data_IF_910134447924
#
_entry.id   IF_910134447924
#
_cell.length_a   1.000
_cell.length_b   1.000
_cell.length_c   1.000
_cell.angle_alpha   90.00
_cell.angle_beta   90.00
_cell.angle_gamma   90.00
#
_symmetry.space_group_name_H-M   'P 1'
#
loop_
_entity.id
_entity.type
_entity.pdbx_description
1 polymer ?
#
# COMPACT_ATOMS: atom_id res chain seq x y z
N UNK A 1 -12.13 -6.49 7.23
CA UNK A 1 -11.69 -6.41 6.59
C UNK A 1 -10.22 -7.27 6.19
N UNK A 2 -10.03 -7.64 5.36
CA UNK A 2 -8.98 -8.34 5.08
C UNK A 2 -7.52 -7.86 5.26
N UNK A 3 -6.59 -8.17 6.21
CA UNK A 3 -4.69 -7.51 5.74
C UNK A 3 -4.38 -8.86 4.69
N UNK A 4 -3.38 -7.94 4.18
CA UNK A 4 -2.41 -7.90 3.60
C UNK A 4 -0.74 -7.88 3.35
N UNK A 5 0.24 -8.78 3.69
CA UNK A 5 1.01 -8.41 3.87
C UNK A 5 2.02 -8.24 1.99
N UNK A 6 2.44 -7.48 1.82
CA UNK A 6 3.05 -7.53 0.69
C UNK A 6 4.60 -7.82 0.88
N UNK A 7 5.11 -8.97 0.24
CA UNK A 7 6.56 -9.65 0.42
C UNK A 7 7.23 -9.59 -0.69
N UNK A 8 8.44 -9.56 -0.55
CA UNK A 8 9.07 -10.08 -1.37
C UNK A 8 9.72 -11.77 -1.32
N UNK A 9 10.10 -12.54 -2.55
CA UNK A 9 10.39 -13.47 -2.15
C UNK A 9 11.22 -14.06 -1.05
N UNK A 10 12.21 -13.85 -0.73
CA UNK A 10 12.95 -13.78 1.06
C UNK A 10 12.31 -13.52 2.02
N UNK A 11 11.16 -12.60 1.82
CA UNK A 11 10.29 -12.20 2.69
C UNK A 11 9.21 -12.92 3.18
N UNK A 12 8.83 -13.73 2.42
CA UNK A 12 7.70 -14.48 2.99
C UNK A 12 7.76 -15.30 4.02
N UNK A 13 8.16 -16.32 4.10
CA UNK A 13 8.66 -17.01 5.47
C UNK A 13 8.19 -16.05 6.51
N UNK A 14 9.35 -15.41 6.77
CA UNK A 14 9.53 -13.99 8.09
C UNK A 14 8.00 -12.94 8.35
N UNK A 15 7.41 -12.97 7.38
CA UNK A 15 6.09 -12.21 7.01
C UNK A 15 4.62 -13.47 7.06
N UNK A 16 4.77 -14.54 6.70
CA UNK A 16 3.81 -15.35 7.00
C UNK A 16 3.42 -15.92 8.50
N UNK A 17 4.49 -15.47 9.53
CA UNK A 17 4.10 -15.83 10.97
C UNK A 17 3.47 -14.55 11.33
N UNK A 18 2.90 -13.72 11.17
CA UNK A 18 2.32 -12.59 11.13
C UNK A 18 0.87 -12.58 11.28
N UNK A 19 0.48 -12.74 9.62
CA UNK A 19 -0.52 -13.07 8.99
C UNK A 19 -0.12 -13.77 7.56
N UNK A 20 -1.18 -14.39 7.20
CA UNK A 20 -1.95 -14.27 5.72
C UNK A 20 -3.71 -14.43 5.65
N UNK A 21 -3.71 -14.10 4.18
CA UNK A 21 -2.67 -14.29 3.26
C UNK A 21 -2.01 -13.04 2.65
N UNK A 22 -1.33 -13.79 1.98
CA UNK A 22 0.32 -12.37 1.31
C UNK A 22 -0.15 -11.74 0.08
N UNK A 23 0.55 -10.72 -0.18
CA UNK A 23 0.60 -10.09 -1.62
C UNK A 23 2.22 -10.88 -1.87
N UNK A 24 1.98 -11.51 -2.92
CA UNK A 24 3.74 -11.47 -3.46
C UNK A 24 4.53 -10.71 -4.88
N UNK A 25 4.72 -9.44 -3.74
CA UNK A 25 5.82 -8.81 -4.56
C UNK A 25 6.66 -9.06 -5.74
N UNK A 26 6.62 -10.04 -6.82
CA UNK A 26 6.99 -10.90 -7.16
C UNK A 26 7.39 -11.33 -8.62
N UNK A 27 6.35 -10.16 -9.14
CA UNK A 27 6.01 -10.05 -11.07
C UNK A 27 6.06 -8.47 -11.08
N UNK A 28 6.35 -8.76 -12.87
CA UNK A 28 6.76 -7.14 -12.83
C UNK A 28 6.56 -7.66 -14.53
N UNK A 29 6.47 -6.54 -15.25
CA UNK A 29 5.89 -6.59 -16.91
C UNK A 29 7.03 -6.34 -17.88
N UNK A 30 7.01 -7.24 -18.09
CA UNK A 30 9.22 -7.05 -19.55
C UNK A 30 8.69 -6.98 -21.26
N UNK A 31 9.67 -7.02 -21.56
CA UNK A 31 9.19 -6.67 -23.12
C UNK A 31 8.72 -7.52 -23.88
N UNK A 32 7.62 -7.23 -24.79
CA UNK A 32 6.53 -7.54 -25.41
C UNK A 32 5.62 -7.92 -24.50
N UNK A 33 5.03 -7.11 -23.03
CA UNK A 33 4.34 -7.63 -22.63
C UNK A 33 3.81 -8.90 -22.26
N UNK A 34 5.08 -9.21 -21.50
CA UNK A 34 5.50 -10.74 -20.86
C UNK A 34 5.59 -10.47 -19.56
N UNK A 35 4.85 -11.46 -18.72
CA UNK A 35 4.79 -11.36 -17.39
C UNK A 35 6.15 -12.20 -16.71
N UNK A 36 6.71 -11.48 -16.61
CA UNK A 36 8.39 -11.78 -15.46
C UNK A 36 7.87 -12.03 -14.09
N UNK A 37 8.61 -13.65 -13.86
CA UNK A 37 8.52 -13.66 -12.29
C UNK A 37 10.23 -13.77 -11.65
N UNK A 38 10.07 -13.23 -10.40
CA UNK A 38 11.39 -13.58 -9.54
C UNK A 38 11.57 -15.12 -9.17
N UNK A 39 12.07 -15.14 -8.43
CA UNK A 39 12.87 -16.52 -7.71
C UNK A 39 11.60 -17.02 -6.54
N UNK A 40 10.17 -17.25 -7.02
CA UNK A 40 9.60 -18.10 -6.29
C UNK A 40 9.64 -19.29 -5.97
N UNK A 41 9.60 -19.35 -5.09
CA UNK A 41 9.67 -21.20 -4.09
C UNK A 41 8.71 -21.64 -5.20
N UNK A 42 9.07 -23.36 -5.07
CA UNK A 42 7.72 -23.90 -6.14
C UNK A 42 6.55 -23.97 -5.65
N UNK A 43 6.48 -24.03 -3.73
CA UNK A 43 5.84 -24.44 -3.07
C UNK A 43 4.87 -23.25 -2.96
N UNK A 44 5.03 -22.20 -3.11
CA UNK A 44 4.65 -20.70 -2.76
C UNK A 44 3.03 -20.52 -3.75
N UNK A 45 1.89 -20.79 -3.12
CA UNK A 45 0.52 -21.16 -3.40
C UNK A 45 -0.52 -19.96 -2.31
N UNK A 46 -1.50 -20.10 -3.02
CA UNK A 46 -2.34 -18.82 -2.39
C UNK A 46 -2.13 -17.71 -2.10
N UNK A 47 -3.32 -16.86 -2.01
CA UNK A 47 -2.77 -15.21 -1.78
C UNK A 47 -2.82 -14.53 -2.84
N UNK A 48 -2.47 -13.48 -3.51
CA UNK A 48 -2.47 -12.17 -4.08
C UNK A 48 -1.06 -12.68 -5.04
N UNK A 49 -1.09 -12.42 -6.74
CA UNK A 49 0.04 -12.16 -7.41
C UNK A 49 0.03 -10.20 -7.21
N UNK A 50 1.34 -9.69 -7.29
CA UNK A 50 2.12 -8.94 -7.29
C UNK A 50 2.46 -8.56 -8.63
N UNK A 51 1.85 -6.98 -9.22
CA UNK A 51 2.71 -6.70 -10.56
C UNK A 51 2.96 -5.56 -10.33
N UNK A 52 4.26 -5.27 -10.14
CA UNK A 52 4.83 -3.64 -10.35
C UNK A 52 5.00 -3.47 -12.05
N UNK A 53 4.71 -1.77 -11.78
CA UNK A 53 5.52 -1.32 -13.16
C UNK A 53 6.41 -0.59 -13.19
N UNK A 54 7.04 -1.01 -12.09
CA UNK A 54 8.42 0.16 -11.90
C UNK A 54 9.62 -0.22 -13.22
N UNK A 55 9.61 0.37 -13.76
CA UNK A 55 10.48 0.38 -15.11
C UNK A 55 9.75 0.02 -15.94
N UNK A 56 8.77 -0.39 -16.33
CA UNK A 56 8.02 -1.64 -17.25
C UNK A 56 8.00 -1.27 -18.72
N UNK A 57 8.16 -1.64 -19.84
CA UNK A 57 7.94 -1.31 -20.88
C UNK A 57 6.57 -0.97 -21.42
N UNK A 58 6.40 -0.08 -22.55
CA UNK A 58 5.05 -0.36 -23.28
C UNK A 58 4.08 -1.70 -22.96
N UNK A 59 2.89 -1.65 -22.50
CA UNK A 59 2.30 -2.80 -22.55
C UNK A 59 1.62 -2.91 -24.09
N UNK A 60 1.82 -3.57 -25.00
CA UNK A 60 1.67 -3.35 -26.61
C UNK A 60 0.54 -4.81 -27.01
N UNK A 61 0.57 -5.93 -26.08
CA UNK A 61 -0.51 -6.83 -26.04
C UNK A 61 -1.00 -6.95 -24.48
N UNK A 62 -1.84 -5.92 -24.34
CA UNK A 62 -2.85 -6.13 -23.22
C UNK A 62 -3.35 -7.63 -22.69
N UNK A 63 -3.96 -8.40 -24.11
CA UNK A 63 -4.51 -9.34 -24.14
C UNK A 63 -4.02 -10.85 -23.45
N UNK A 64 -2.50 -10.89 -24.31
CA UNK A 64 -1.29 -12.12 -23.64
C UNK A 64 -0.41 -11.11 -22.36
N UNK A 65 -0.74 -10.45 -21.87
CA UNK A 65 -0.21 -10.30 -20.38
C UNK A 65 -1.39 -10.81 -19.83
N UNK A 66 -2.96 -9.82 -19.90
CA UNK A 66 -3.86 -10.43 -18.93
C UNK A 66 -3.80 -12.41 -19.31
N UNK A 67 -3.55 -12.53 -20.09
CA UNK A 67 -3.69 -14.36 -19.84
C UNK A 67 -2.67 -14.61 -19.10
N UNK A 68 -1.60 -13.94 -19.59
CA UNK A 68 -0.41 -14.57 -18.38
C UNK A 68 -0.18 -14.50 -17.04
N UNK A 69 -0.93 -13.41 -16.88
CA UNK A 69 -1.35 -12.64 -15.42
C UNK A 69 -2.40 -13.92 -14.64
N UNK A 70 -3.24 -14.40 -15.23
CA UNK A 70 -4.80 -14.97 -15.04
C UNK A 70 -4.24 -16.84 -14.68
N UNK A 71 -3.28 -16.85 -15.96
CA UNK A 71 -2.60 -18.14 -16.16
C UNK A 71 -1.74 -18.68 -14.79
N UNK A 72 -0.81 -17.79 -14.26
CA UNK A 72 0.15 -17.64 -12.92
C UNK A 72 -1.28 -17.57 -12.13
N UNK A 73 -2.19 -16.88 -11.95
CA UNK A 73 -2.88 -17.43 -10.98
C UNK A 73 -3.69 -18.77 -10.68
N UNK A 74 -3.79 -18.97 -11.85
CA UNK A 74 -4.53 -20.51 -11.53
C UNK A 74 -3.30 -21.71 -11.09
N UNK A 75 -2.32 -20.90 -11.70
CA UNK A 75 -0.98 -22.56 -11.47
C UNK A 75 -0.67 -21.96 -9.52
N UNK A 76 -0.97 -20.93 -9.34
CA UNK A 76 -0.56 -20.48 -7.63
C UNK A 76 -1.74 -20.66 -6.76
N UNK A 77 -3.00 -20.57 -7.27
CA UNK A 77 -4.15 -20.36 -6.67
C UNK A 77 -4.15 -19.22 -5.77
N UNK A 78 -3.96 -18.34 -6.83
CA UNK A 78 -3.91 -16.97 -6.00
C UNK A 78 -5.50 -16.40 -6.65
N UNK A 79 -6.16 -15.34 -5.21
CA UNK A 79 -7.53 -15.49 -5.73
C UNK A 79 -7.33 -13.84 -5.64
N UNK A 80 -7.03 -13.31 -6.23
CA UNK A 80 -6.89 -11.84 -6.86
C UNK A 80 -5.48 -11.16 -6.80
N UNK A 81 -5.13 -10.37 -7.60
CA UNK A 81 -3.99 -9.58 -8.39
C UNK A 81 -4.13 -7.75 -7.40
N UNK A 82 -3.13 -7.55 -7.11
CA UNK A 82 -2.52 -6.63 -6.69
C UNK A 82 -1.71 -5.57 -7.97
N UNK A 83 -2.66 -4.55 -8.64
CA UNK A 83 -1.52 -3.66 -9.28
C UNK A 83 -0.33 -2.88 -8.28
N UNK A 84 1.12 -3.25 -8.09
CA UNK A 84 1.84 -2.23 -7.60
C UNK A 84 2.44 -0.83 -8.58
N UNK A 85 1.29 -0.32 -8.93
CA UNK A 85 1.62 0.82 -10.52
C UNK A 85 1.97 2.01 -9.57
N UNK A 86 3.33 2.27 -9.57
CA UNK A 86 4.02 3.46 -9.09
C UNK A 86 4.11 4.69 -9.91
N UNK A 87 3.93 4.64 -11.46
CA UNK A 87 4.24 5.69 -11.99
C UNK A 87 2.96 6.13 -12.37
N UNK A 88 2.71 7.72 -12.60
CA UNK A 88 1.52 8.13 -13.14
C UNK A 88 0.61 7.56 -14.44
N UNK A 89 -0.70 7.57 -14.47
CA UNK A 89 -1.51 7.07 -15.64
C UNK A 89 -0.73 7.33 -16.88
N UNK A 90 -0.91 5.90 -17.47
CA UNK A 90 -0.47 5.82 -19.31
C UNK A 90 -1.68 4.97 -19.67
N UNK A 91 -1.92 5.51 -21.25
CA UNK A 91 -2.73 4.90 -22.04
C UNK A 91 -2.70 3.18 -22.03
N UNK A 92 -1.89 2.59 -22.42
CA UNK A 92 -1.34 1.42 -22.46
C UNK A 92 -1.64 0.12 -20.78
N UNK A 93 -1.32 1.19 -19.99
CA UNK A 93 -1.66 0.85 -18.54
C UNK A 93 -3.06 0.60 -18.13
N UNK A 94 -3.35 1.49 -18.56
CA UNK A 94 -5.29 2.29 -18.20
C UNK A 94 -5.98 0.89 -19.64
N UNK A 95 -5.49 1.01 -20.41
CA UNK A 95 -5.96 -0.37 -21.56
C UNK A 95 -5.66 -2.03 -20.94
N UNK A 96 -4.64 -1.83 -20.31
CA UNK A 96 -4.44 -3.19 -19.60
C UNK A 96 -5.06 -3.62 -18.14
N UNK A 97 -5.76 -2.78 -17.50
CA UNK A 97 -6.51 -2.33 -16.31
C UNK A 97 -7.71 -2.61 -16.60
N UNK A 98 -8.06 -2.20 -17.79
CA UNK A 98 -9.98 -2.15 -17.92
C UNK A 98 -10.10 -3.79 -18.82
N UNK A 99 -8.80 -3.95 -19.25
CA UNK A 99 -9.01 -5.70 -19.78
C UNK A 99 -8.88 -6.53 -18.83
N UNK A 100 -7.84 -6.46 -17.90
CA UNK A 100 -7.85 -7.16 -17.04
C UNK A 100 -9.14 -7.83 -15.60
N UNK A 101 -9.69 -6.37 -15.73
CA UNK A 101 -11.11 -5.88 -14.86
C UNK A 101 -12.39 -7.04 -15.37
N UNK A 102 -12.30 -6.34 -16.67
CA UNK A 102 -13.69 -7.44 -17.72
C UNK A 102 -13.21 -9.25 -17.10
N UNK A 103 -11.53 -9.39 -17.57
CA UNK A 103 -11.54 -11.18 -17.51
C UNK A 103 -10.85 -11.88 -15.77
N UNK A 104 -10.54 -11.16 -15.04
CA UNK A 104 -10.39 -11.47 -13.33
C UNK A 104 -11.49 -12.18 -13.28
N UNK A 105 -12.40 -12.60 -13.85
CA UNK A 105 -13.50 -13.30 -13.21
C UNK A 105 -13.66 -12.91 -11.40
N UNK A 106 -14.02 -14.24 -10.57
CA UNK A 106 -14.19 -14.46 -8.91
C UNK A 106 -13.19 -13.72 -8.38
N UNK A 107 -11.64 -13.10 -9.36
CA UNK A 107 -10.76 -12.83 -8.65
C UNK A 107 -10.63 -11.24 -8.47
N UNK A 108 -10.22 -10.91 -7.03
CA UNK A 108 -10.54 -9.49 -6.67
C UNK A 108 -9.34 -8.48 -7.54
N UNK A 109 -9.46 -7.49 -7.74
CA UNK A 109 -8.29 -6.64 -8.50
C UNK A 109 -7.98 -5.26 -7.90
N UNK A 110 -7.03 -5.45 -7.34
CA UNK A 110 -7.13 -4.41 -6.39
C UNK A 110 -5.68 -3.37 -7.18
N UNK A 111 -5.82 -1.65 -7.30
CA UNK A 111 -4.84 -1.29 -7.77
C UNK A 111 -5.19 0.24 -7.23
N UNK A 112 -4.08 1.40 -7.19
CA UNK A 112 -4.18 2.65 -7.11
C UNK A 112 -5.19 3.36 -7.47
N UNK A 113 -5.35 4.35 -6.38
CA UNK A 113 -6.68 4.97 -6.68
C UNK A 113 -6.83 6.14 -7.86
N UNK A 114 -6.12 6.37 -8.40
CA UNK A 114 -5.62 6.91 -9.62
C UNK A 114 -5.80 6.70 -10.79
N UNK A 115 -5.79 5.13 -11.32
CA UNK A 115 -6.23 4.08 -12.08
C UNK A 115 -7.58 3.61 -12.46
N UNK A 116 -8.27 3.60 -11.39
CA UNK A 116 -9.42 3.52 -11.07
C UNK A 116 -10.81 3.96 -12.32
N UNK A 117 -10.23 4.88 -12.51
CA UNK A 117 -11.90 5.33 -14.16
C UNK A 117 -11.53 4.58 -14.66
N UNK A 118 -12.72 4.08 -14.94
CA UNK A 118 -12.84 3.65 -16.25
C UNK A 118 -13.17 2.02 -15.98
N UNK A 119 -12.93 1.57 -14.42
CA UNK A 119 -12.78 0.12 -13.82
C UNK A 119 -14.38 -0.11 -13.35
N UNK A 120 -15.11 -1.39 -13.64
CA UNK A 120 -15.99 -2.14 -12.66
C UNK A 120 -16.26 -2.68 -11.88
N UNK A 121 -15.53 -3.28 -11.58
CA UNK A 121 -15.36 -4.37 -10.45
C UNK A 121 -13.81 -4.42 -9.74
N UNK A 122 -12.94 -3.43 -9.96
CA UNK A 122 -12.04 -3.52 -9.20
C UNK A 122 -11.89 -1.97 -8.12
N UNK A 123 -11.21 -2.80 -7.27
CA UNK A 123 -11.21 -2.60 -6.17
C UNK A 123 -10.01 -1.23 -5.56
N UNK A 124 -10.27 0.30 -5.75
CA UNK A 124 -9.08 1.01 -5.40
C UNK A 124 -8.07 1.00 -4.17
N UNK A 125 -7.09 1.21 -4.23
CA UNK A 125 -6.54 1.45 -2.73
C UNK A 125 -6.49 2.83 -2.54
N UNK A 126 -6.87 3.36 -1.54
CA UNK A 126 -7.02 4.63 -1.00
C UNK A 126 -5.90 5.07 0.24
N UNK A 127 -4.61 5.47 -0.12
CA UNK A 127 -3.83 5.75 1.09
C UNK A 127 -4.51 6.03 2.45
N UNK A 128 -3.63 5.30 3.29
CA UNK A 128 -3.80 5.77 4.74
C UNK A 128 -2.64 6.23 5.04
N UNK A 129 -1.76 7.24 4.74
CA UNK A 129 -0.95 8.12 4.98
C UNK A 129 -1.50 9.22 4.92
N UNK A 130 -1.53 10.40 5.61
CA UNK A 130 -2.33 11.48 5.35
C UNK A 130 -1.27 12.46 5.96
N UNK A 131 -0.96 13.47 5.02
CA UNK A 131 -0.11 14.65 6.18
C UNK A 131 -1.11 15.95 6.08
N UNK A 132 -2.14 16.26 5.82
CA UNK A 132 -2.57 17.46 5.55
C UNK A 132 -4.21 17.03 5.36
N UNK A 133 -5.34 17.95 6.03
CA UNK A 133 -6.73 17.46 6.06
C UNK A 133 -7.10 16.48 7.30
N UNK A 134 -7.97 15.79 7.31
CA UNK A 134 -8.72 14.66 8.14
C UNK A 134 -8.72 13.61 7.43
N UNK A 135 -8.20 12.50 7.92
CA UNK A 135 -7.99 11.01 7.48
C UNK A 135 -9.10 10.14 7.70
N UNK A 136 -10.43 10.78 9.03
CA UNK A 136 -11.64 10.01 8.50
C UNK A 136 -12.69 10.67 7.44
N UNK A 137 -12.08 12.07 7.25
CA UNK A 137 -13.04 12.23 6.25
C UNK A 137 -12.95 12.07 5.07
N UNK A 138 -11.55 12.05 4.44
CA UNK A 138 -11.23 11.39 3.31
C UNK A 138 -11.47 9.86 3.01
N UNK A 139 -11.70 9.20 4.27
CA UNK A 139 -12.14 7.65 3.94
C UNK A 139 -13.59 7.84 3.85
N UNK A 140 -14.17 8.61 4.30
CA UNK A 140 -15.48 8.82 4.52
C UNK A 140 -16.10 9.50 3.17
N UNK A 141 -15.62 10.08 2.56
CA UNK A 141 -15.46 11.13 1.24
C UNK A 141 -14.95 9.68 0.00
N UNK A 142 -13.89 8.66 0.19
CA UNK A 142 -13.54 8.03 -0.94
C UNK A 142 -14.83 6.75 -0.69
N UNK A 143 -15.37 6.54 0.33
CA UNK A 143 -16.12 5.36 0.47
C UNK A 143 -17.48 5.71 0.20
N UNK A 144 -17.87 7.04 0.14
CA UNK A 144 -19.18 7.36 -0.35
C UNK A 144 -19.13 7.09 -1.80
N UNK A 145 -18.46 7.76 -2.57
CA UNK A 145 -18.25 7.63 -4.11
C UNK A 145 -18.34 6.19 -4.74
N UNK A 146 -17.59 5.14 -3.97
CA UNK A 146 -17.91 3.61 -4.31
C UNK A 146 -18.24 2.14 -3.33
N UNK A 147 -19.01 2.92 -2.51
CA UNK A 147 -20.23 1.88 -1.92
C UNK A 147 -19.31 0.71 -1.22
N UNK A 148 -18.06 1.30 -0.48
CA UNK A 148 -17.18 0.50 0.05
C UNK A 148 -16.34 -0.79 -0.65
N UNK A 149 -16.68 -0.58 -1.89
CA UNK A 149 -15.07 -1.83 -2.51
C UNK A 149 -14.33 -0.90 -2.88
N UNK A 150 -13.30 -0.57 -1.82
CA UNK A 150 -12.31 -0.26 -1.45
C UNK A 150 -11.32 -0.56 -0.76
N UNK A 151 -10.15 -0.90 -0.35
CA UNK A 151 -8.92 -1.01 0.09
C UNK A 151 -7.79 0.24 0.66
N UNK A 152 -7.52 -0.28 1.69
CA UNK A 152 -6.39 0.79 2.29
C UNK A 152 -5.06 0.04 2.06
N UNK A 153 -4.37 1.36 1.48
CA UNK A 153 -2.90 1.36 0.74
C UNK A 153 -2.52 2.19 2.94
N UNK A 154 -1.79 1.19 2.86
CA UNK A 154 -1.50 1.45 4.82
C UNK A 154 0.28 1.36 4.56
N UNK A 155 0.60 2.84 3.97
CA UNK A 155 1.64 3.33 4.24
C UNK A 155 1.97 3.56 5.71
N UNK A 156 3.51 3.30 6.39
CA UNK A 156 4.30 3.72 7.08
C UNK A 156 4.30 5.46 7.50
N UNK A 157 3.83 6.25 7.68
CA UNK A 157 4.84 7.55 7.70
C UNK A 157 5.78 7.68 9.28
N UNK A 158 6.64 8.24 7.94
CA UNK A 158 8.12 9.05 8.63
C UNK A 158 8.30 10.30 8.03
N UNK A 159 7.74 11.19 8.28
CA UNK A 159 8.20 12.70 7.62
C UNK A 159 8.50 13.25 8.46
N UNK A 160 9.67 14.24 8.12
CA UNK A 160 9.96 15.85 8.55
C UNK A 160 10.20 16.91 7.90
N UNK A 161 8.86 17.94 8.17
CA UNK A 161 8.14 19.10 7.78
C UNK A 161 8.99 20.22 8.08
N UNK A 162 10.24 20.86 6.75
CA UNK A 162 10.21 22.19 7.67
C UNK A 162 9.43 23.19 7.37
N UNK A 163 9.13 24.37 8.74
CA UNK A 163 7.44 25.31 8.06
C UNK A 163 8.28 26.31 8.26
N UNK A 164 7.30 26.64 7.17
CA UNK A 164 5.97 26.62 6.66
C UNK A 164 6.05 25.88 5.85
N UNK A 165 5.23 24.62 5.93
CA UNK A 165 5.30 23.66 4.75
C UNK A 165 4.26 24.06 3.84
N UNK A 166 3.73 24.75 2.58
CA UNK A 166 3.06 25.50 2.15
C UNK A 166 2.60 24.22 1.12
N UNK A 167 3.47 23.32 0.96
CA UNK A 167 3.31 22.13 -0.47
C UNK A 167 2.71 21.07 0.15
N UNK A 168 2.83 20.72 1.82
CA UNK A 168 2.41 19.50 2.65
C UNK A 168 3.00 18.28 2.13
N UNK A 169 4.26 18.75 1.72
CA UNK A 169 5.29 17.97 1.77
C UNK A 169 6.13 17.84 2.42
N UNK A 170 6.98 16.41 3.02
CA UNK A 170 7.90 16.43 4.08
C UNK A 170 9.32 15.57 3.47
N UNK A 171 10.52 15.48 4.20
CA UNK A 171 11.39 14.39 4.10
C UNK A 171 11.19 13.45 4.55
N UNK A 172 11.37 12.15 3.80
CA UNK A 172 11.31 10.91 4.15
C UNK A 172 12.06 10.53 5.31
N UNK A 173 11.73 9.81 6.32
CA UNK A 173 12.67 9.55 7.45
C UNK A 173 12.72 7.71 7.60
N UNK A 174 14.28 7.89 7.68
CA UNK A 174 14.45 6.18 8.01
C UNK A 174 13.93 5.75 9.09
N UNK A 175 13.86 4.20 9.82
CA UNK A 175 13.60 4.56 11.46
C UNK A 175 14.88 5.23 11.94
N UNK A 176 16.11 4.62 11.75
CA UNK A 176 17.36 4.98 11.93
C UNK A 176 17.10 6.52 12.24
N UNK A 177 16.81 7.27 11.56
CA UNK A 177 16.42 8.65 11.05
C UNK A 177 16.15 9.32 12.24
N UNK A 178 14.61 8.58 12.55
CA UNK A 178 13.55 9.50 13.55
C UNK A 178 13.55 8.68 15.13
N UNK A 179 14.44 7.67 14.90
CA UNK A 179 15.13 7.29 16.67
C UNK A 179 16.35 8.32 17.38
N UNK A 180 17.08 8.91 15.87
CA UNK A 180 18.20 9.80 16.32
C UNK A 180 17.53 11.19 16.46
N UNK A 181 16.45 11.71 15.75
CA UNK A 181 16.00 13.03 16.36
C UNK A 181 15.31 12.62 17.62
N UNK A 182 14.69 11.87 18.21
CA UNK A 182 13.83 11.39 19.24
C UNK A 182 14.65 11.06 20.29
N UNK A 183 15.98 10.68 20.10
CA UNK A 183 16.72 10.79 21.43
C UNK A 183 17.70 12.03 21.59
N UNK A 184 17.74 12.63 20.29
CA UNK A 184 18.73 13.99 20.38
C UNK A 184 17.56 15.32 21.02
N UNK A 185 16.48 15.35 20.55
CA UNK A 185 15.41 16.58 20.76
C UNK A 185 14.76 16.04 22.06
N UNK A 186 14.86 15.28 22.36
CA UNK A 186 14.05 14.49 23.90
C UNK A 186 12.58 14.82 23.63
N UNK A 187 11.92 14.47 22.42
CA UNK A 187 10.50 16.05 22.27
C UNK A 187 9.33 15.25 23.31
N UNK A 188 8.55 16.08 23.43
CA UNK A 188 7.20 15.85 23.74
C UNK A 188 6.14 15.17 22.07
N UNK A 189 5.32 13.78 22.48
CA UNK A 189 5.07 13.20 21.68
C UNK A 189 3.53 13.58 21.52
N UNK A 190 2.60 13.99 20.49
CA UNK A 190 1.44 13.56 20.71
C UNK A 190 0.73 13.12 19.67
N UNK A 191 -0.96 12.99 19.80
CA UNK A 191 -0.95 12.46 18.74
C UNK A 191 -2.12 12.99 18.27
N UNK A 192 -2.26 13.24 16.99
CA UNK A 192 -3.21 14.05 15.74
C UNK A 192 -4.93 13.30 15.53
N UNK A 193 -5.78 13.69 16.14
CA UNK A 193 -6.75 13.19 15.29
C UNK A 193 -7.62 13.25 14.69
N UNK A 194 -6.78 13.99 13.37
CA UNK A 194 -7.20 14.74 12.24
C UNK A 194 -6.42 13.75 11.58
N UNK A 195 -4.88 14.01 11.07
CA UNK A 195 -4.51 12.74 10.69
C UNK A 195 -3.86 11.39 11.25
N UNK A 196 -4.38 10.92 12.69
CA UNK A 196 -4.71 10.13 13.01
C UNK A 196 -3.03 9.21 13.09
N UNK A 197 -2.38 10.16 13.56
CA UNK A 197 -0.76 9.89 13.44
C UNK A 197 -0.27 10.32 14.66
N UNK A 198 0.88 10.29 14.87
CA UNK A 198 1.81 10.88 16.06
C UNK A 198 2.55 11.61 15.61
N UNK A 199 3.08 13.22 16.59
CA UNK A 199 3.76 13.78 15.94
C UNK A 199 4.48 14.74 16.91
N UNK A 200 5.68 15.67 16.31
CA UNK A 200 6.42 16.59 17.07
C UNK A 200 6.74 17.60 17.00
N UNK A 201 7.62 18.58 17.00
CA UNK A 201 8.24 19.57 16.84
C UNK A 201 9.26 20.23 17.30
N UNK A 202 10.46 20.21 16.67
CA UNK A 202 11.62 20.58 17.49
C UNK A 202 12.15 21.67 16.14
N UNK A 203 12.88 22.81 16.98
CA UNK A 203 13.84 23.67 16.14
C UNK A 203 15.55 23.44 16.32
N UNK A 204 15.93 23.92 14.94
CA UNK A 204 17.16 23.96 14.75
C UNK A 204 17.88 24.66 13.91
N UNK A 205 19.00 25.73 14.29
CA UNK A 205 19.55 26.63 13.61
C UNK A 205 18.21 27.43 12.92
N UNK A 206 17.55 27.82 14.04
CA UNK A 206 16.72 28.54 13.47
C UNK A 206 15.29 28.32 12.64
N UNK A 207 15.36 26.94 12.36
CA UNK A 207 14.28 26.70 11.62
C UNK A 207 13.35 25.79 12.49
N UNK A 208 11.83 25.99 12.20
CA UNK A 208 10.83 25.19 13.23
C UNK A 208 10.75 23.79 12.09
N UNK A 209 10.96 22.67 12.76
CA UNK A 209 10.62 21.24 12.21
C UNK A 209 8.85 20.58 12.61
N UNK A 210 7.89 19.84 11.82
CA UNK A 210 7.26 18.50 12.43
C UNK A 210 7.79 17.69 12.31
N UNK A 211 7.68 16.81 12.75
CA UNK A 211 8.03 15.47 12.29
C UNK A 211 6.68 14.47 12.82
N UNK A 212 5.93 14.05 11.84
CA UNK A 212 4.70 13.01 11.81
C UNK A 212 4.80 11.98 11.15
N UNK A 213 4.82 10.90 11.73
CA UNK A 213 5.00 9.34 11.99
C UNK A 213 3.69 8.77 12.50
N UNK A 214 3.67 7.15 12.14
CA UNK A 214 2.78 6.03 12.47
C UNK A 214 3.89 5.04 13.50
N UNK A 215 3.02 4.87 14.28
CA UNK A 215 3.24 3.52 15.14
C UNK A 215 2.44 2.49 14.85
N UNK A 216 2.76 1.42 15.70
CA UNK A 216 1.66 -0.15 16.10
C UNK A 216 0.08 0.66 16.43
N UNK A 217 -0.17 1.44 17.28
CA UNK A 217 -1.21 1.71 17.97
C UNK A 217 -1.84 3.08 16.53
N UNK A 218 -1.60 3.66 15.76
CA UNK A 218 -2.11 4.54 14.98
C UNK A 218 -2.35 3.78 14.29
N UNK A 219 -1.30 2.98 13.26
CA UNK A 219 -1.76 2.38 12.43
C UNK A 219 -2.74 0.99 12.85
N UNK A 220 -2.89 0.45 13.86
CA UNK A 220 -4.51 -0.14 14.25
C UNK A 220 -5.84 0.55 14.16
N UNK A 221 -5.13 2.10 14.74
CA UNK A 221 -6.31 3.05 14.50
C UNK A 221 -7.13 2.76 13.35
N UNK A 222 -6.11 3.41 12.48
CA UNK A 222 -6.06 3.29 11.07
C UNK A 222 -7.39 2.08 10.37
N UNK A 223 -6.45 0.79 11.19
CA UNK A 223 -7.37 -0.48 10.52
C UNK A 223 -8.73 -0.42 11.26
N UNK A 224 -8.86 0.24 12.52
CA UNK A 224 -10.29 -0.15 13.33
C UNK A 224 -11.13 0.95 12.25
N UNK A 225 -10.96 1.99 11.35
CA UNK A 225 -11.87 2.91 10.65
C UNK A 225 -11.87 2.63 9.63
N UNK A 226 -11.12 1.66 9.05
CA UNK A 226 -11.41 1.32 7.51
C UNK A 226 -12.44 0.27 7.35
N UNK A 227 -12.24 -0.69 8.83
CA UNK A 227 -13.33 -1.20 8.93
C UNK A 227 -14.44 -1.01 9.13
N UNK A 228 -14.73 -0.01 10.11
CA UNK A 228 -16.17 0.69 10.54
C UNK A 228 -16.51 1.26 9.21
N UNK A 229 -15.81 2.01 8.24
CA UNK A 229 -16.64 2.38 6.99
C UNK A 229 -16.55 1.40 5.88
N UNK A 230 -16.42 0.04 6.03
CA UNK A 230 -16.79 -1.24 5.29
C UNK A 230 -15.56 -1.23 4.03
N UNK A 231 -14.58 -1.26 4.13
CA UNK A 231 -13.67 -0.97 3.85
C UNK A 231 -13.25 -2.51 3.19
N UNK A 232 -12.70 -3.47 2.12
CA UNK A 232 -12.83 -4.82 2.13
C UNK A 232 -11.49 -5.09 2.55
N UNK A 233 -10.44 -4.37 1.88
CA UNK A 233 -9.12 -4.95 2.75
C UNK A 233 -7.66 -3.63 2.26
N UNK A 234 -6.94 -3.89 3.68
CA UNK A 234 -5.73 -2.98 3.50
C UNK A 234 -4.79 -4.05 3.01
N UNK A 235 -3.61 -3.28 2.79
CA UNK A 235 -2.23 -4.02 2.15
C UNK A 235 -1.22 -3.30 3.23
N UNK A 236 -0.03 -3.76 3.92
CA UNK A 236 1.13 -3.16 4.15
C UNK A 236 2.01 -4.04 3.61
N UNK A 237 3.04 -2.84 3.35
CA UNK A 237 4.99 -3.46 2.30
C UNK A 237 5.93 -3.65 4.10
N UNK A 238 5.74 -5.44 4.10
CA UNK A 238 6.08 -5.78 4.78
C UNK A 238 7.80 -5.40 5.50
N UNK A 239 8.35 -4.28 4.93
CA UNK A 239 9.39 -3.71 4.72
C UNK A 239 9.95 -2.92 5.95
N UNK A 240 8.17 -2.17 5.88
CA UNK A 240 7.82 -1.19 6.25
C UNK A 240 7.40 -1.37 8.22
N UNK A 241 7.31 -2.45 8.28
CA UNK A 241 6.06 -2.52 9.22
C UNK A 241 6.86 -3.76 10.24
N UNK A 242 8.13 -4.69 9.79
CA UNK A 242 8.43 -5.74 10.49
C UNK A 242 9.05 -5.75 12.02
N UNK A 243 9.46 -4.18 11.94
CA UNK A 243 9.68 -3.91 13.57
C UNK A 243 8.98 -3.76 14.31
N UNK A 244 7.89 -3.32 13.93
CA UNK A 244 6.25 -3.02 14.83
C UNK A 244 5.32 -4.25 14.33
N UNK A 245 5.36 -5.56 13.55
CA UNK A 245 4.82 -6.69 13.27
C UNK A 245 4.14 -7.01 14.67
N UNK A 246 4.86 -7.32 15.86
CA UNK A 246 4.27 -8.12 16.71
C UNK A 246 3.46 -7.12 17.58
N UNK A 247 3.65 -5.78 17.57
CA UNK A 247 2.45 -4.68 18.75
C UNK A 247 1.41 -4.64 17.06
N UNK A 248 1.62 -4.77 16.12
CA UNK A 248 0.45 -4.29 15.16
C UNK A 248 -0.24 -5.22 15.00
N UNK A 249 0.12 -6.59 14.84
CA UNK A 249 -0.81 -7.95 14.41
C UNK A 249 -1.46 -8.60 15.68
N UNK A 250 -1.21 -8.11 16.65
CA UNK A 250 -1.49 -9.04 18.08
C UNK A 250 -3.23 -9.16 18.48
N UNK A 251 -3.80 -10.19 18.12
CA UNK A 251 -5.09 -10.32 18.70
C UNK A 251 -5.70 -8.75 19.26
N UNK A 252 -6.81 -9.16 19.03
CA UNK A 252 -7.67 -7.78 20.01
C UNK A 252 -7.99 -8.80 21.26
#
# INVERSE_FOLDING_TARGET
MQVYLAVTPGQAQAAAKYRRPLAHVAYRIGEGSVLLRQNLLLQTQGGLLSVSDRKAPVIDDPEALCAAVLRECGRRNYQGILLDFEEPPRPDRQTFIRRLDEVAGRRALYLPERYAEGTKNAVPLICAAVSGGNFTERLREAAGQRGGRLALDMERLRMDFRLPAPTGQGEPLSAAALSRLMEQEAPAVFFSQDLCARYFTYTRDGECHFVLFDDAETLRQKLRTGTALGFSAAFFMWPEVQDIADGLFQPF
#
